data_IF_085709513269
#
_entry.id   IF_085709513269
#
_cell.length_a   1.000
_cell.length_b   1.000
_cell.length_c   1.000
_cell.angle_alpha   90.00
_cell.angle_beta   90.00
_cell.angle_gamma   90.00
#
_symmetry.space_group_name_H-M   'P 1'
#
loop_
_entity.id
_entity.type
_entity.pdbx_description
1 polymer ?
#
# COMPACT_ATOMS: atom_id res chain seq x y z
N UNK A 1 13.55 2.09 25.63
CA UNK A 1 11.78 2.39 25.41
C UNK A 1 11.94 3.27 24.38
N UNK A 2 12.06 3.56 22.78
CA UNK A 2 11.80 4.67 22.16
C UNK A 2 10.50 5.30 22.74
N UNK A 3 10.88 6.86 22.64
CA UNK A 3 9.34 7.51 22.70
C UNK A 3 8.39 7.73 22.27
N UNK A 4 7.14 7.61 22.44
CA UNK A 4 5.82 7.12 21.55
C UNK A 4 6.08 8.44 20.54
N UNK A 5 5.63 7.79 19.48
CA UNK A 5 5.33 9.17 18.23
C UNK A 5 4.69 10.02 18.55
N UNK A 6 4.80 11.21 18.30
CA UNK A 6 4.13 12.38 17.93
C UNK A 6 4.27 13.21 16.82
N UNK A 7 3.30 13.93 16.20
CA UNK A 7 3.13 14.41 15.23
C UNK A 7 3.74 15.75 15.86
N UNK A 8 4.23 16.90 14.82
CA UNK A 8 4.71 18.27 14.57
C UNK A 8 3.25 18.82 15.25
N UNK A 9 1.89 18.64 14.56
CA UNK A 9 0.91 19.24 15.03
C UNK A 9 -0.38 18.27 15.09
N UNK A 10 -0.43 17.40 16.18
CA UNK A 10 -1.37 16.60 16.57
C UNK A 10 -3.22 16.98 15.57
N UNK A 11 -3.64 17.99 15.67
CA UNK A 11 -4.95 18.35 15.05
C UNK A 11 -4.72 18.53 12.92
N UNK A 12 -3.56 19.03 12.80
CA UNK A 12 -2.96 18.89 11.47
C UNK A 12 -2.99 17.27 10.54
N UNK A 13 -2.47 16.38 11.76
CA UNK A 13 -1.72 15.43 11.26
C UNK A 13 -3.31 14.60 11.26
N UNK A 14 -4.41 14.80 12.45
CA UNK A 14 -5.55 14.18 12.12
C UNK A 14 -6.88 14.69 11.35
N UNK A 15 -6.54 15.62 11.03
CA UNK A 15 -6.98 16.62 9.82
C UNK A 15 -6.84 15.74 8.30
N UNK A 16 -5.25 15.67 8.26
CA UNK A 16 -5.23 15.20 7.21
C UNK A 16 -5.36 13.54 6.99
N UNK A 17 -4.96 12.39 7.90
CA UNK A 17 -5.80 10.89 7.97
C UNK A 17 -6.92 11.42 7.98
N UNK A 18 -7.92 12.36 8.44
CA UNK A 18 -9.54 12.21 8.05
C UNK A 18 -9.98 12.32 6.53
N UNK A 19 -9.01 13.63 5.83
CA UNK A 19 -9.28 14.01 4.79
C UNK A 19 -9.10 12.86 3.33
N UNK A 20 -7.38 11.97 4.04
CA UNK A 20 -7.68 10.60 3.25
C UNK A 20 -8.45 10.09 3.48
N UNK A 21 -9.26 9.53 4.28
CA UNK A 21 -10.29 8.72 4.71
C UNK A 21 -11.74 9.20 3.95
N UNK A 22 -12.08 10.17 4.16
CA UNK A 22 -13.11 11.42 3.56
C UNK A 22 -13.02 10.89 2.02
N UNK A 23 -11.81 11.20 0.97
CA UNK A 23 -11.75 10.79 0.01
C UNK A 23 -11.87 9.25 -0.62
N UNK A 24 -11.26 8.09 -0.18
CA UNK A 24 -11.10 6.89 -0.07
C UNK A 24 -12.54 6.20 -0.10
N UNK A 25 -13.34 6.90 1.01
CA UNK A 25 -14.81 6.44 1.64
C UNK A 25 -15.97 6.78 0.16
N UNK A 26 -15.07 7.32 -0.82
CA UNK A 26 -16.10 7.73 -2.01
C UNK A 26 -16.08 6.72 -2.98
N UNK A 27 -14.91 5.81 -2.43
CA UNK A 27 -14.85 4.92 -3.65
C UNK A 27 -16.11 3.94 -3.84
N UNK A 28 -16.29 3.93 -4.79
CA UNK A 28 -17.51 3.27 -5.54
C UNK A 28 -17.45 1.59 -5.12
N UNK A 29 -16.05 0.87 -5.34
CA UNK A 29 -15.66 -0.62 -5.19
C UNK A 29 -16.07 -0.83 -3.34
N UNK A 30 -16.75 -2.10 -3.65
CA UNK A 30 -17.10 -2.41 -2.27
C UNK A 30 -15.72 -3.85 -1.87
N UNK A 31 -15.39 -4.06 -0.63
CA UNK A 31 -15.09 -5.65 0.10
C UNK A 31 -15.95 -5.40 0.68
N UNK A 32 -16.30 -6.98 1.27
CA UNK A 32 -16.18 -6.85 2.67
C UNK A 32 -15.41 -7.78 3.17
N UNK A 33 -15.38 -6.93 4.63
CA UNK A 33 -14.35 -7.24 5.31
C UNK A 33 -15.38 -7.72 6.69
N UNK A 34 -15.30 -9.20 7.87
CA UNK A 34 -15.51 -8.64 8.95
C UNK A 34 -17.00 -8.93 8.79
N UNK A 35 -18.10 -9.36 8.02
CA UNK A 35 -19.05 -8.98 7.46
C UNK A 35 -19.96 -8.13 7.05
N UNK A 36 -18.96 -6.84 7.02
CA UNK A 36 -19.52 -5.50 6.59
C UNK A 36 -18.75 -5.33 4.96
N UNK A 37 -19.57 -4.74 4.24
CA UNK A 37 -19.38 -3.78 3.46
C UNK A 37 -18.55 -2.85 3.05
N UNK A 38 -17.44 -3.01 2.85
CA UNK A 38 -16.58 -1.06 3.13
C UNK A 38 -16.15 -0.71 1.35
N UNK A 39 -15.82 0.24 1.27
CA UNK A 39 -15.13 1.29 0.40
C UNK A 39 -13.58 0.55 0.33
N UNK A 40 -13.19 0.12 -0.74
CA UNK A 40 -12.14 -0.69 -0.84
C UNK A 40 -11.21 0.12 -0.49
N UNK A 41 -10.66 1.09 -1.19
CA UNK A 41 -9.71 1.91 -1.10
C UNK A 41 -9.47 2.30 0.07
N UNK A 42 -10.49 2.75 0.94
CA UNK A 42 -10.30 3.28 2.04
C UNK A 42 -10.08 1.80 3.35
N UNK A 43 -10.35 0.61 3.36
CA UNK A 43 -10.03 -0.60 3.93
C UNK A 43 -8.91 -0.71 3.94
N UNK A 44 -8.34 -0.38 2.36
CA UNK A 44 -6.78 -0.80 2.15
C UNK A 44 -6.15 -0.08 2.62
N UNK A 45 -6.53 1.41 2.89
CA UNK A 45 -5.60 2.70 3.54
C UNK A 45 -5.24 2.16 5.05
N UNK A 46 -6.34 1.13 5.44
CA UNK A 46 -6.14 1.54 6.79
C UNK A 46 -5.50 0.18 6.93
N UNK A 47 -5.43 -0.75 6.44
CA UNK A 47 -4.78 -2.25 6.59
C UNK A 47 -3.13 -1.72 6.63
N UNK A 48 -3.05 -0.80 5.36
CA UNK A 48 -1.52 -0.61 4.47
C UNK A 48 -1.03 -0.18 5.98
N UNK A 49 -1.71 1.15 6.57
CA UNK A 49 -1.05 2.02 7.72
C UNK A 49 -0.95 0.98 8.87
N UNK A 50 -2.05 -0.08 8.98
CA UNK A 50 -1.47 -0.87 10.24
C UNK A 50 -0.40 -2.09 10.13
N UNK A 51 0.14 -2.44 8.91
CA UNK A 51 1.19 -3.37 8.36
C UNK A 51 2.32 -2.19 8.51
N UNK A 52 2.28 -1.01 8.28
CA UNK A 52 3.69 -0.33 8.44
C UNK A 52 3.82 0.02 9.96
N UNK A 53 2.43 0.11 10.81
CA UNK A 53 2.72 0.41 12.13
C UNK A 53 3.42 -0.42 13.02
N UNK A 54 3.09 -1.91 12.41
CA UNK A 54 3.49 -3.51 12.92
C UNK A 54 4.99 -3.46 12.43
N UNK A 55 5.60 -3.07 11.55
CA UNK A 55 6.65 -2.99 11.01
C UNK A 55 7.82 -2.34 11.89
N UNK A 56 7.18 -0.80 12.04
CA UNK A 56 7.66 0.15 12.77
C UNK A 56 7.33 1.37 13.17
N UNK A 57 7.25 0.99 14.39
CA UNK A 57 5.84 1.44 15.85
C UNK A 57 6.54 2.38 15.97
N UNK A 58 7.68 3.65 15.58
CA UNK A 58 8.26 4.84 15.69
C UNK A 58 8.18 5.33 14.14
N UNK A 59 7.37 4.30 13.14
CA UNK A 59 7.30 5.46 11.67
C UNK A 59 7.28 7.12 12.00
N UNK A 60 7.76 7.85 11.23
CA UNK A 60 8.12 9.06 11.17
C UNK A 60 6.52 9.37 10.45
N UNK A 61 5.57 10.94 10.71
CA UNK A 61 4.92 11.56 10.24
C UNK A 61 4.48 11.54 8.68
N UNK A 62 5.69 11.73 8.12
CA UNK A 62 5.69 11.03 6.39
C UNK A 62 5.27 9.98 5.95
N UNK A 63 5.81 8.63 6.74
CA UNK A 63 5.45 7.33 6.45
C UNK A 63 4.03 6.99 6.76
N UNK A 64 3.51 7.12 8.10
CA UNK A 64 2.16 7.11 8.31
C UNK A 64 1.38 7.58 7.38
N UNK A 65 1.85 9.14 6.68
CA UNK A 65 0.85 9.82 5.98
C UNK A 65 0.63 9.13 4.76
N UNK A 66 1.76 8.81 4.29
CA UNK A 66 1.84 7.93 2.93
C UNK A 66 1.60 6.63 3.41
N UNK A 67 1.57 5.60 3.89
CA UNK A 67 0.96 4.61 4.01
C UNK A 67 -1.03 5.14 4.21
N UNK A 68 -1.27 5.99 4.54
CA UNK A 68 -3.00 6.13 4.84
C UNK A 68 -3.51 6.79 2.96
N UNK A 69 -2.56 7.32 2.12
CA UNK A 69 -2.94 8.13 1.14
C UNK A 69 -2.14 7.13 -0.10
N UNK A 70 -1.49 6.15 -0.06
CA UNK A 70 -0.76 5.59 -1.14
C UNK A 70 -1.80 4.87 -2.24
N UNK A 71 -2.99 4.67 -2.10
CA UNK A 71 -3.90 4.38 -3.21
C UNK A 71 -5.31 5.14 -3.02
N UNK A 72 -4.72 6.85 -3.12
CA UNK A 72 -5.83 8.01 -2.92
C UNK A 72 -6.83 8.26 -3.95
N UNK A 73 -8.20 7.70 -4.01
CA UNK A 73 -8.89 7.85 -5.67
C UNK A 73 -8.88 6.82 -5.94
N UNK A 74 -7.79 5.37 -6.51
CA UNK A 74 -7.67 4.54 -6.91
C UNK A 74 -8.35 4.34 -8.39
N UNK A 75 -9.86 4.29 -7.80
CA UNK A 75 -10.67 4.42 -8.86
C UNK A 75 -11.12 5.42 -9.74
N UNK A 76 -10.70 6.41 -9.78
CA UNK A 76 -10.37 7.46 -10.69
C UNK A 76 -9.61 7.45 -11.51
N UNK A 77 -9.28 6.63 -12.07
CA UNK A 77 -8.37 6.06 -12.95
C UNK A 77 -8.69 4.59 -13.65
N UNK A 78 -9.22 3.99 -14.30
CA UNK A 78 -9.85 2.61 -14.11
C UNK A 78 -8.53 1.63 -14.83
N UNK A 79 -8.53 0.80 -14.63
CA UNK A 79 -7.61 0.05 -15.26
C UNK A 79 -8.05 -0.61 -17.18
N UNK A 80 -9.23 -0.01 -17.11
CA UNK A 80 -10.31 -0.20 -18.71
C UNK A 80 -9.49 0.75 -19.49
N UNK A 81 -8.96 1.99 -18.91
CA UNK A 81 -8.86 2.97 -19.94
C UNK A 81 -7.15 2.82 -20.23
N UNK A 82 -7.01 1.96 -20.29
CA UNK A 82 -5.77 1.23 -21.06
C UNK A 82 -5.63 0.31 -21.58
N UNK A 83 -4.59 -0.20 -22.71
CA UNK A 83 -4.59 -1.41 -23.16
C UNK A 83 -4.26 -2.61 -22.23
N UNK A 84 -5.55 -3.85 -22.40
CA UNK A 84 -5.28 -4.89 -21.61
C UNK A 84 -3.78 -5.77 -21.70
N UNK A 85 -2.48 -4.84 -22.38
CA UNK A 85 -1.66 -5.50 -22.46
C UNK A 85 -0.56 -5.11 -21.45
N UNK A 86 0.57 -5.80 -20.98
CA UNK A 86 2.12 -5.81 -19.80
C UNK A 86 2.41 -4.23 -20.32
N UNK A 87 2.56 -3.66 -21.09
CA UNK A 87 3.09 -2.14 -21.24
C UNK A 87 1.78 -1.95 -20.82
N UNK A 88 0.68 -1.44 -20.94
CA UNK A 88 -0.92 -0.51 -20.96
C UNK A 88 -1.02 -0.76 -19.09
N UNK A 89 -0.81 -2.18 -18.90
CA UNK A 89 0.06 -2.20 -17.52
C UNK A 89 0.35 -1.39 -16.33
N UNK A 90 1.94 -1.52 -17.04
CA UNK A 90 2.87 -0.62 -16.31
C UNK A 90 3.01 0.68 -16.65
N UNK A 91 2.03 1.01 -17.76
CA UNK A 91 1.70 3.09 -17.98
C UNK A 91 0.56 3.30 -17.04
N UNK A 92 -0.34 2.45 -16.82
CA UNK A 92 -1.69 2.76 -15.85
C UNK A 92 -0.91 3.10 -14.65
N UNK A 93 0.05 1.87 -14.30
CA UNK A 93 0.52 1.99 -12.96
C UNK A 93 1.25 3.19 -12.76
N UNK A 94 2.33 3.74 -13.60
CA UNK A 94 3.02 4.43 -13.67
C UNK A 94 2.02 5.75 -13.33
N UNK A 95 1.46 5.90 -14.26
CA UNK A 95 0.32 6.97 -13.95
C UNK A 95 -0.26 7.24 -12.54
N UNK A 96 -0.86 5.88 -12.19
CA UNK A 96 -1.75 5.82 -10.61
C UNK A 96 -0.57 6.50 -9.82
N UNK A 97 0.65 6.18 -9.64
CA UNK A 97 1.86 6.55 -8.38
C UNK A 97 1.81 8.12 -8.85
N UNK A 98 1.88 8.24 -9.82
CA UNK A 98 1.76 9.99 -9.91
C UNK A 98 0.69 10.43 -9.85
N UNK A 99 -0.22 10.40 -9.74
CA UNK A 99 -1.84 10.52 -9.49
C UNK A 99 -1.69 10.65 -8.08
N UNK A 100 -1.58 9.65 -7.43
CA UNK A 100 -1.85 9.94 -5.77
C UNK A 100 -0.93 10.63 -4.97
N UNK A 101 -0.06 10.67 -5.64
CA UNK A 101 1.65 11.88 -5.20
C UNK A 101 0.91 13.00 -5.06
N UNK A 102 0.55 13.10 -6.78
CA UNK A 102 -0.48 14.61 -6.52
C UNK A 102 -1.34 14.87 -5.58
N UNK A 103 -1.94 13.95 -6.06
CA UNK A 103 -3.55 13.97 -4.95
C UNK A 103 -3.02 14.19 -3.56
N UNK A 104 -2.60 13.45 -2.94
CA UNK A 104 -1.98 14.01 -1.48
C UNK A 104 -1.32 14.85 -1.05
N UNK A 105 -0.13 15.33 -2.22
CA UNK A 105 0.30 16.55 -2.17
C UNK A 105 -0.36 18.00 -2.11
N UNK A 106 -1.58 18.09 -2.53
CA UNK A 106 -2.36 19.02 -2.74
C UNK A 106 -3.69 18.85 -1.50
N UNK A 107 -3.39 17.81 -1.07
CA UNK A 107 -4.31 17.77 0.27
C UNK A 107 -3.57 18.26 1.36
N UNK A 108 -2.12 17.61 1.29
CA UNK A 108 -1.63 18.07 2.57
C UNK A 108 -1.52 19.84 2.59
N UNK A 109 -0.94 20.54 0.93
CA UNK A 109 -0.73 21.92 1.31
C UNK A 109 -2.19 22.62 1.46
N UNK A 110 -3.43 22.20 1.71
CA UNK A 110 -4.42 23.17 1.88
C UNK A 110 -4.68 22.90 3.62
N UNK A 111 -4.14 21.74 4.12
CA UNK A 111 -4.11 21.73 5.23
C UNK A 111 -2.61 22.35 5.96
N UNK A 112 -2.25 22.82 5.32
CA UNK A 112 -1.21 24.01 5.85
C UNK A 112 0.59 22.86 6.01
N UNK A 113 0.84 22.00 5.66
CA UNK A 113 2.04 21.14 5.97
C UNK A 113 2.78 22.23 5.16
N UNK A 114 4.34 21.60 5.51
CA UNK A 114 5.07 22.51 5.15
C UNK A 114 5.95 21.71 3.98
N UNK A 115 6.56 22.22 2.78
CA UNK A 115 6.85 21.45 1.77
C UNK A 115 7.92 20.72 1.44
N UNK A 116 8.71 20.38 2.50
CA UNK A 116 9.37 19.05 2.66
C UNK A 116 8.85 18.03 3.46
N UNK A 117 7.59 17.78 4.19
CA UNK A 117 6.94 17.00 4.43
C UNK A 117 6.45 16.83 3.13
N UNK A 118 5.13 17.62 2.89
CA UNK A 118 4.69 17.19 1.40
C UNK A 118 5.49 16.85 0.17
N UNK A 119 7.15 17.03 0.17
CA UNK A 119 7.63 16.10 -0.92
C UNK A 119 8.10 14.93 -0.36
N UNK A 120 8.27 14.81 0.96
CA UNK A 120 8.92 13.30 1.59
C UNK A 120 8.02 12.59 1.38
N UNK A 121 6.26 13.02 1.65
CA UNK A 121 5.05 11.77 1.42
C UNK A 121 5.18 11.37 0.05
N UNK A 122 5.14 12.50 -0.96
CA UNK A 122 5.19 12.11 -2.18
C UNK A 122 5.97 11.18 -2.94
N UNK A 123 7.63 11.40 -2.70
CA UNK A 123 8.83 10.50 -2.40
C UNK A 123 8.56 8.99 -2.29
N UNK A 124 7.81 9.04 -1.37
CA UNK A 124 7.29 7.52 -0.55
C UNK A 124 6.49 7.27 -1.44
N UNK A 125 5.23 7.70 -1.98
CA UNK A 125 4.47 6.71 -2.90
C UNK A 125 4.86 6.72 -4.32
N UNK A 126 5.93 7.88 -4.47
CA UNK A 126 6.40 7.28 -5.95
C UNK A 126 7.67 5.84 -5.41
N UNK A 127 7.94 5.65 -4.56
CA UNK A 127 9.13 4.72 -3.85
C UNK A 127 10.60 5.50 -4.70
N UNK A 128 10.82 6.44 -4.50
CA UNK A 128 12.02 7.10 -4.83
C UNK A 128 13.19 6.46 -4.17
N UNK A 129 14.23 6.32 -4.71
CA UNK A 129 15.29 5.95 -3.74
C UNK A 129 14.80 4.62 -2.98
N UNK A 130 14.19 3.77 -3.72
CA UNK A 130 14.06 2.40 -3.43
C UNK A 130 14.96 1.51 -3.94
N UNK A 131 15.86 0.21 -3.46
CA UNK A 131 15.28 -0.32 -1.98
C UNK A 131 16.42 1.03 -1.09
N UNK A 132 17.11 1.99 -0.94
CA UNK A 132 18.04 2.31 -0.32
C UNK A 132 17.31 3.30 0.79
N UNK A 133 16.58 3.70 0.67
CA UNK A 133 15.65 4.39 1.16
C UNK A 133 14.99 3.56 2.44
N UNK A 134 15.18 3.66 3.67
CA UNK A 134 14.58 2.86 4.83
C UNK A 134 13.41 3.34 4.94
N UNK A 135 12.28 4.09 4.80
CA UNK A 135 11.16 4.20 5.19
C UNK A 135 10.43 4.16 4.05
N UNK A 136 11.08 4.14 2.65
CA UNK A 136 10.25 3.47 1.55
C UNK A 136 10.51 1.94 1.70
N UNK A 137 11.48 1.35 2.11
CA UNK A 137 11.62 -0.37 2.30
C UNK A 137 10.45 -0.46 3.44
N UNK A 138 10.34 0.14 4.34
CA UNK A 138 9.10 -0.16 5.28
C UNK A 138 7.88 -0.14 4.40
N UNK A 139 7.40 0.77 3.49
CA UNK A 139 6.30 0.95 2.75
C UNK A 139 6.46 -0.49 1.88
N UNK A 140 7.12 -0.45 1.32
CA UNK A 140 7.24 -1.65 0.45
C UNK A 140 7.03 -3.01 0.74
N UNK A 141 7.75 -3.23 2.10
CA UNK A 141 7.41 -4.16 2.85
C UNK A 141 5.89 -4.69 3.25
N UNK A 142 5.62 -3.19 3.75
CA UNK A 142 4.14 -3.76 4.33
C UNK A 142 3.02 -3.68 3.19
N UNK A 143 3.67 -3.23 2.11
CA UNK A 143 2.41 -3.54 0.64
C UNK A 143 2.80 -4.92 0.23
N UNK A 144 3.40 -5.53 0.31
CA UNK A 144 3.95 -6.95 -0.07
C UNK A 144 3.17 -7.18 1.00
N UNK A 145 3.30 -7.60 1.94
CA UNK A 145 2.09 -8.06 3.02
C UNK A 145 1.06 -7.79 2.90
N UNK A 146 0.53 -6.81 2.74
CA UNK A 146 -1.16 -6.46 2.43
C UNK A 146 -1.64 -7.02 1.02
N UNK A 147 -0.66 -7.23 0.36
CA UNK A 147 -1.25 -8.03 -1.29
C UNK A 147 -1.44 -9.81 -0.11
N UNK A 148 -0.16 -9.97 -0.06
CA UNK A 148 0.23 -11.25 0.37
C UNK A 148 -1.64 -11.86 1.46
N UNK A 149 -1.91 -11.14 2.10
CA UNK A 149 -2.74 -11.41 3.24
C UNK A 149 -4.32 -11.34 3.10
N UNK A 150 -4.65 -9.83 1.67
CA UNK A 150 -5.73 -9.60 1.63
C UNK A 150 -5.72 -9.70 -0.48
N UNK A 151 -5.21 -10.11 -0.94
CA UNK A 151 -5.15 -9.76 -2.40
C UNK A 151 -4.65 -11.38 -2.99
N UNK A 152 -3.63 -11.96 -2.37
CA UNK A 152 -3.14 -12.84 -2.98
C UNK A 152 -4.61 -14.23 -3.40
N UNK A 153 -5.35 -14.47 -2.42
CA UNK A 153 -6.45 -15.51 -2.61
C UNK A 153 -7.48 -14.90 -3.66
N UNK A 154 -7.84 -13.88 -4.25
CA UNK A 154 -8.35 -12.65 -5.58
C UNK A 154 -7.70 -13.22 -6.61
N UNK A 155 -6.49 -12.72 -6.47
CA UNK A 155 -5.31 -13.05 -7.89
C UNK A 155 -5.08 -14.50 -8.27
N UNK A 156 -4.91 -15.24 -7.11
CA UNK A 156 -5.06 -16.75 -7.39
C UNK A 156 -6.05 -17.28 -8.38
N UNK A 157 -7.81 -16.75 -7.65
CA UNK A 157 -8.71 -17.71 -8.08
C UNK A 157 -8.85 -16.49 -10.02
N UNK A 158 -8.59 -15.45 -9.91
CA UNK A 158 -8.61 -15.19 -11.48
C UNK A 158 -7.61 -14.95 -12.05
N UNK A 159 -6.08 -15.71 -11.77
CA UNK A 159 -5.50 -15.91 -12.57
C UNK A 159 -4.49 -16.91 -12.62
N UNK A 160 -3.93 -17.40 -14.02
CA UNK A 160 -2.98 -18.72 -14.06
C UNK A 160 -2.11 -18.99 -12.92
N UNK A 161 -1.96 -20.18 -12.20
CA UNK A 161 -0.97 -20.55 -11.29
C UNK A 161 0.49 -20.07 -11.41
N UNK A 162 0.93 -20.34 -12.78
CA UNK A 162 2.10 -19.58 -12.72
C UNK A 162 2.48 -18.04 -12.74
N UNK A 163 1.67 -17.47 -13.73
CA UNK A 163 1.70 -16.00 -13.48
C UNK A 163 1.13 -15.75 -11.65
N UNK A 164 0.97 -16.60 -10.90
CA UNK A 164 0.53 -15.90 -9.61
C UNK A 164 1.67 -16.01 -9.14
N UNK A 165 2.49 -17.50 -9.22
CA UNK A 165 3.74 -17.65 -8.62
C UNK A 165 5.15 -17.08 -8.94
N UNK A 166 4.94 -15.89 -10.08
CA UNK A 166 5.64 -14.95 -10.43
C UNK A 166 5.27 -13.25 -9.64
N UNK A 167 4.21 -13.14 -9.26
CA UNK A 167 3.94 -11.84 -9.25
C UNK A 167 4.21 -12.72 -7.25
N UNK A 168 4.61 -13.48 -6.81
CA UNK A 168 4.71 -13.83 -5.28
C UNK A 168 6.07 -13.89 -5.57
N UNK A 169 6.94 -14.77 -6.52
CA UNK A 169 8.60 -14.97 -6.70
C UNK A 169 8.48 -12.97 -6.78
N UNK A 170 8.19 -12.27 -7.52
CA UNK A 170 8.81 -10.57 -7.19
C UNK A 170 8.39 -9.90 -5.67
N UNK A 171 7.58 -10.44 -5.33
CA UNK A 171 7.17 -9.94 -4.00
C UNK A 171 7.93 -10.07 -3.38
N UNK A 172 8.36 -11.43 -2.51
CA UNK A 172 9.58 -11.91 -2.29
C UNK A 172 10.45 -11.30 -2.24
N UNK A 173 11.10 -11.16 -3.32
CA UNK A 173 12.35 -10.57 -3.86
C UNK A 173 12.57 -9.23 -3.27
N UNK A 174 11.45 -8.56 -2.96
CA UNK A 174 11.55 -6.94 -2.98
C UNK A 174 11.68 -6.85 -1.05
N UNK A 175 10.73 -8.14 -0.25
CA UNK A 175 10.76 -8.12 1.14
C UNK A 175 12.02 -8.25 1.85
N UNK A 176 12.17 -7.39 2.82
CA UNK A 176 13.20 -7.86 3.70
C UNK A 176 12.88 -8.97 4.69
N UNK A 177 14.23 -9.27 5.17
CA UNK A 177 13.69 -10.48 5.95
C UNK A 177 13.07 -10.38 6.99
N UNK A 178 12.82 -9.46 7.76
CA UNK A 178 12.01 -9.04 8.74
C UNK A 178 10.66 -9.55 7.99
N UNK A 179 9.93 -8.73 6.96
CA UNK A 179 9.09 -8.97 6.17
C UNK A 179 8.34 -10.75 5.67
N UNK A 180 9.63 -10.98 4.94
CA UNK A 180 9.71 -12.57 5.17
C UNK A 180 9.12 -13.46 6.22
N UNK A 181 9.65 -13.03 7.76
CA UNK A 181 9.27 -13.78 8.01
C UNK A 181 7.55 -13.65 9.02
N UNK A 182 7.27 -12.21 8.66
CA UNK A 182 6.15 -12.05 9.27
C UNK A 182 4.89 -12.47 8.06
N UNK A 183 5.15 -12.30 6.41
CA UNK A 183 4.47 -12.92 5.40
C UNK A 183 4.78 -14.61 5.88
N UNK A 184 5.38 -14.97 6.24
CA UNK A 184 5.08 -16.85 6.65
C UNK A 184 4.09 -16.99 8.02
N UNK A 185 4.04 -16.01 8.75
CA UNK A 185 2.88 -16.27 9.70
C UNK A 185 1.83 -15.93 9.22
N UNK A 186 1.50 -14.90 8.18
CA UNK A 186 0.29 -14.89 7.82
C UNK A 186 -0.61 -16.42 7.60
N UNK A 187 -1.95 -16.76 7.89
CA UNK A 187 -3.08 -16.92 7.23
C UNK A 187 -3.46 -17.47 5.84
N UNK A 188 -2.63 -18.64 5.50
CA UNK A 188 -3.34 -18.64 3.77
C UNK A 188 -4.36 -19.94 3.87
N UNK A 189 -4.78 -19.94 2.99
CA UNK A 189 -5.98 -21.04 2.37
C UNK A 189 -4.68 -22.01 1.96
N UNK A 190 -5.52 -23.38 2.00
CA UNK A 190 -4.59 -24.57 1.44
C UNK A 190 -4.05 -24.24 -0.22
N UNK A 191 -4.92 -23.66 -1.29
CA UNK A 191 -4.35 -23.19 -2.37
C UNK A 191 -3.52 -22.50 -2.13
N UNK A 192 -3.22 -21.00 -1.71
CA UNK A 192 -2.79 -19.76 -1.60
C UNK A 192 -0.93 -20.39 -0.78
N UNK A 193 -1.33 -21.39 0.12
CA UNK A 193 0.22 -22.08 0.68
C UNK A 193 0.84 -22.82 -0.37
N UNK A 194 -0.07 -23.85 -0.78
CA UNK A 194 0.67 -24.41 -1.79
C UNK A 194 1.15 -23.57 -3.42
N UNK A 195 0.55 -22.47 -3.42
CA UNK A 195 1.76 -21.66 -4.62
C UNK A 195 2.60 -20.67 -4.06
N UNK A 196 2.51 -20.63 -2.43
CA UNK A 196 3.41 -20.04 -2.16
C UNK A 196 4.81 -20.97 -1.69
N UNK A 197 4.51 -21.98 -1.36
CA UNK A 197 5.54 -23.30 -1.14
C UNK A 197 6.67 -23.52 -2.70
N UNK A 198 5.39 -23.61 -4.13
CA UNK A 198 6.28 -23.59 -4.93
C UNK A 198 6.61 -22.24 -5.39
N UNK A 199 6.70 -21.01 -5.22
CA UNK A 199 7.31 -19.88 -5.74
C UNK A 199 8.39 -19.75 -4.65
N UNK A 200 8.72 -20.04 -3.52
CA UNK A 200 9.87 -19.96 -2.79
C UNK A 200 10.65 -21.35 -3.42
N UNK A 201 10.36 -22.38 -3.77
CA UNK A 201 11.21 -23.66 -4.35
C UNK A 201 11.95 -23.39 -5.75
N UNK A 202 11.71 -22.49 -6.15
CA UNK A 202 12.28 -21.66 -7.47
C UNK A 202 12.93 -20.47 -7.59
#
# INVERSE_FOLDING_TARGET
MSEPFQPADARRFEAALRRFDQENARDPNQETADGVAQPRELLYARRLNDRVLRLCPDASEPLRLAARCQHLCRWEIARSSYPMTRAGYLQWRATLKKFHAQKAGDILRELGYPEDVVHRVQDLNLKKNFPDDPETRVLEDALCLVFLEYQLADLAAKTAGDKTINALQKSWQKMTPTARAEALKLNYGPHEKALLERALKA
#
